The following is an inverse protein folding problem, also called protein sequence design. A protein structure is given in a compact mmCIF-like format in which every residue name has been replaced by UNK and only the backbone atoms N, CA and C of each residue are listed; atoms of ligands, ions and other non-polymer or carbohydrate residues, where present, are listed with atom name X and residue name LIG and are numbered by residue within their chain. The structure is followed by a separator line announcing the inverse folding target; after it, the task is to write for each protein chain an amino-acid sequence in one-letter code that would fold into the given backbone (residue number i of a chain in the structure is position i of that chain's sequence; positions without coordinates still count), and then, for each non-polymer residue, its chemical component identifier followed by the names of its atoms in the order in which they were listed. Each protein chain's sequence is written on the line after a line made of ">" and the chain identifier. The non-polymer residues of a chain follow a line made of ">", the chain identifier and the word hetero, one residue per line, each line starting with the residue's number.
data_IF_006090659782
#
_entry.id   IF_006090659782
#
_cell.length_a   1.000
_cell.length_b   1.000
_cell.length_c   1.000
_cell.angle_alpha   90.00
_cell.angle_beta   90.00
_cell.angle_gamma   90.00
#
_symmetry.space_group_name_H-M   'P 1'
#
loop_
_entity.id
_entity.type
_entity.pdbx_description
1 polymer ?
#
# COMPACT_ATOMS: atom_id res chain seq x y z
N UNK A 1 26.31 9.62 -13.84
CA UNK A 1 25.99 8.50 -13.18
C UNK A 1 27.42 8.45 -12.86
N UNK A 2 27.72 8.01 -11.32
CA UNK A 2 28.99 7.94 -10.60
C UNK A 2 29.42 6.71 -10.63
N UNK A 3 30.82 6.09 -10.97
CA UNK A 3 30.95 4.97 -10.87
C UNK A 3 30.82 3.76 -10.06
N UNK A 4 30.20 4.33 -8.54
CA UNK A 4 30.10 3.27 -7.73
C UNK A 4 28.56 2.86 -8.52
N UNK A 5 27.62 3.76 -8.68
CA UNK A 5 26.40 3.15 -9.03
C UNK A 5 26.39 2.45 -10.15
N UNK A 6 27.41 2.72 -11.28
CA UNK A 6 27.49 2.05 -12.46
C UNK A 6 27.95 0.67 -11.56
N UNK A 7 28.96 0.37 -11.24
CA UNK A 7 29.43 -1.06 -10.70
C UNK A 7 28.22 -1.99 -9.80
N UNK A 8 27.45 -1.00 -8.96
CA UNK A 8 26.18 -1.63 -8.32
C UNK A 8 25.40 -2.75 -9.26
N UNK A 9 24.75 -1.19 -10.45
CA UNK A 9 23.69 -1.71 -11.35
C UNK A 9 24.08 -3.00 -12.10
N UNK A 10 25.70 -2.84 -12.90
CA UNK A 10 26.26 -3.82 -13.39
C UNK A 10 26.06 -5.24 -12.57
N UNK A 11 26.92 -4.91 -11.46
CA UNK A 11 26.25 -6.05 -10.72
C UNK A 11 24.67 -7.27 -10.30
N UNK A 12 23.48 -6.09 -10.40
CA UNK A 12 22.51 -6.34 -10.22
C UNK A 12 22.19 -6.90 -11.28
N UNK A 13 22.37 -6.81 -12.74
CA UNK A 13 21.56 -6.91 -14.02
C UNK A 13 22.70 -8.26 -14.13
N UNK A 14 23.82 -8.74 -14.01
CA UNK A 14 24.99 -9.67 -14.51
C UNK A 14 24.58 -10.49 -13.10
N UNK A 15 24.16 -10.01 -12.04
CA UNK A 15 24.19 -10.90 -10.73
C UNK A 15 23.28 -12.14 -11.09
N UNK A 16 23.11 -13.41 -10.11
CA UNK A 16 22.47 -14.03 -9.72
C UNK A 16 21.51 -13.58 -8.07
N UNK A 17 20.48 -14.36 -8.08
CA UNK A 17 19.48 -14.41 -7.42
C UNK A 17 20.41 -13.86 -5.89
N UNK A 18 21.03 -14.12 -5.40
CA UNK A 18 21.82 -13.87 -4.13
C UNK A 18 22.27 -12.90 -4.24
N UNK A 19 22.86 -12.31 -4.95
CA UNK A 19 23.96 -10.96 -5.50
C UNK A 19 23.11 -10.25 -5.41
N UNK A 20 21.77 -10.01 -5.76
CA UNK A 20 20.59 -9.10 -5.88
C UNK A 20 20.16 -8.66 -4.67
N UNK A 21 19.82 -10.63 -3.31
CA UNK A 21 19.56 -9.71 -2.34
C UNK A 21 20.74 -9.56 -0.94
N UNK A 22 21.61 -9.60 -1.30
CA UNK A 22 23.01 -8.92 -0.68
C UNK A 22 22.76 -7.55 -1.12
N UNK A 23 22.94 -7.24 -2.38
CA UNK A 23 22.29 -5.64 -2.47
C UNK A 23 21.46 -5.07 -1.76
N UNK A 24 20.09 -5.70 -1.72
CA UNK A 24 18.82 -4.95 -1.14
C UNK A 24 19.16 -4.81 0.62
N UNK A 25 20.06 -6.10 0.99
CA UNK A 25 20.48 -6.02 2.30
C UNK A 25 20.88 -5.00 2.38
N UNK A 26 22.27 -4.90 1.83
CA UNK A 26 23.02 -3.66 2.23
C UNK A 26 22.42 -2.26 1.76
N UNK A 27 21.87 -2.19 1.02
CA UNK A 27 20.25 -1.07 0.87
C UNK A 27 19.84 -0.94 2.11
N UNK A 28 19.06 -1.80 2.36
CA UNK A 28 18.17 -1.53 3.59
C UNK A 28 18.70 -0.98 4.61
N UNK A 29 19.78 -1.66 5.41
CA UNK A 29 20.84 -1.03 6.47
C UNK A 29 21.21 0.18 6.25
N UNK A 30 21.84 0.70 4.89
CA UNK A 30 21.92 1.82 4.93
C UNK A 30 21.02 2.62 4.77
N UNK A 31 20.44 2.88 4.23
CA UNK A 31 18.83 3.90 4.20
C UNK A 31 17.49 3.97 4.77
N UNK A 32 17.15 2.47 6.15
CA UNK A 32 15.95 2.48 6.58
C UNK A 32 15.29 4.20 6.77
N UNK A 33 15.93 4.90 7.14
CA UNK A 33 15.44 6.21 7.72
C UNK A 33 15.93 7.52 6.56
N UNK A 34 16.05 7.25 5.16
CA UNK A 34 17.11 8.20 4.32
C UNK A 34 15.70 8.98 3.59
N UNK A 35 15.67 10.22 3.54
CA UNK A 35 14.98 10.93 3.03
C UNK A 35 15.54 10.87 1.41
N UNK A 36 14.33 11.39 0.56
CA UNK A 36 14.31 11.63 -0.76
C UNK A 36 15.72 11.72 -1.74
N UNK A 37 16.12 13.30 -0.71
CA UNK A 37 17.76 13.89 -1.38
C UNK A 37 18.76 13.03 -0.67
N UNK A 38 18.81 12.29 0.62
CA UNK A 38 19.73 11.24 0.97
C UNK A 38 19.80 9.93 0.12
N UNK A 39 18.10 9.52 -0.89
CA UNK A 39 18.25 8.07 -1.33
C UNK A 39 19.59 8.88 -2.86
N UNK A 40 19.16 10.20 -3.03
CA UNK A 40 19.09 10.69 -4.40
C UNK A 40 21.21 10.67 -4.28
N UNK A 41 21.46 11.00 -3.19
CA UNK A 41 23.33 10.84 -2.91
C UNK A 41 23.69 9.60 -2.31
N UNK A 42 22.90 8.64 -1.54
CA UNK A 42 23.28 7.19 -1.48
C UNK A 42 23.46 6.77 -3.10
N UNK A 43 23.03 6.88 -3.52
CA UNK A 43 22.66 6.26 -5.19
C UNK A 43 23.47 7.22 -6.13
N UNK A 44 24.34 7.95 -5.90
CA UNK A 44 24.70 9.03 -7.00
C UNK A 44 23.70 10.09 -8.44
N UNK A 45 22.73 10.06 -7.67
CA UNK A 45 21.33 10.65 -8.44
C UNK A 45 20.90 9.46 -9.49
N UNK A 46 20.81 8.27 -8.93
CA UNK A 46 20.07 7.10 -9.44
C UNK A 46 19.10 6.52 -9.24
N UNK A 47 18.33 7.26 -7.78
CA UNK A 47 17.67 6.42 -7.15
C UNK A 47 16.35 5.42 -7.77
N UNK A 48 15.82 6.40 -8.53
CA UNK A 48 14.93 6.16 -9.37
C UNK A 48 15.09 4.76 -10.32
N UNK A 49 16.38 5.02 -10.67
CA UNK A 49 16.83 3.67 -12.04
C UNK A 49 16.98 2.50 -11.35
N UNK A 50 17.62 2.89 -9.50
CA UNK A 50 17.78 1.71 -8.83
C UNK A 50 16.00 0.80 -8.44
N UNK A 51 15.35 1.77 -7.94
CA UNK A 51 13.87 1.50 -7.69
C UNK A 51 13.17 1.07 -8.77
N UNK A 52 13.10 1.33 -10.39
CA UNK A 52 12.82 0.45 -11.31
C UNK A 52 13.30 -0.78 -11.38
N UNK A 53 14.50 -0.96 -11.16
CA UNK A 53 15.21 -2.85 -11.23
C UNK A 53 14.20 -3.18 -10.02
N UNK A 54 14.46 -2.99 -8.56
CA UNK A 54 13.70 -4.03 -7.50
C UNK A 54 12.59 -3.78 -7.93
N UNK A 55 11.45 -3.04 -8.36
CA UNK A 55 9.89 -3.18 -8.48
C UNK A 55 9.83 -4.26 -9.75
N UNK A 56 10.90 -4.06 -10.80
CA UNK A 56 10.94 -4.90 -12.16
C UNK A 56 11.50 -6.40 -11.33
N UNK A 57 12.24 -6.25 -10.55
CA UNK A 57 12.56 -7.81 -9.64
C UNK A 57 12.00 -8.63 -8.55
N UNK A 58 10.96 -7.30 -7.78
CA UNK A 58 9.64 -7.68 -7.35
C UNK A 58 8.68 -8.83 -7.81
N UNK A 59 8.46 -7.98 -9.32
CA UNK A 59 7.29 -8.92 -10.21
C UNK A 59 8.02 -10.36 -10.64
N UNK A 60 9.47 -10.37 -10.90
CA UNK A 60 9.83 -11.91 -11.46
C UNK A 60 9.78 -12.83 -10.11
N UNK A 61 10.25 -12.00 -8.89
CA UNK A 61 10.60 -12.63 -7.77
C UNK A 61 9.32 -13.67 -7.51
N UNK A 62 8.33 -12.70 -7.26
CA UNK A 62 6.47 -13.45 -7.07
C UNK A 62 5.96 -14.01 -7.72
N UNK A 63 6.23 -14.29 -9.40
CA UNK A 63 6.04 -14.76 -10.40
C UNK A 63 6.68 -16.49 -10.69
N UNK A 64 8.14 -16.48 -9.73
CA UNK A 64 8.68 -17.24 -9.79
C UNK A 64 9.11 -18.47 -8.30
N UNK A 65 8.23 -17.67 -7.83
CA UNK A 65 8.07 -18.11 -6.17
C UNK A 65 9.03 -18.02 -5.16
N UNK A 66 9.71 -16.77 -6.04
CA UNK A 66 10.97 -16.51 -4.65
C UNK A 66 10.60 -15.78 -3.59
N UNK A 67 11.47 -15.57 -2.49
CA UNK A 67 11.20 -14.30 -1.42
C UNK A 67 11.17 -12.89 -1.98
N UNK A 68 9.84 -12.50 -1.57
CA UNK A 68 9.27 -11.06 -1.98
C UNK A 68 9.73 -9.83 -0.54
N UNK A 69 10.14 -10.01 0.31
CA UNK A 69 10.06 -9.31 1.66
C UNK A 69 11.10 -8.54 1.65
N UNK A 70 13.04 -8.79 1.09
CA UNK A 70 13.51 -7.97 0.96
C UNK A 70 13.26 -6.96 -0.19
N UNK A 71 12.66 -7.40 -1.56
CA UNK A 71 12.18 -6.30 -2.42
C UNK A 71 11.06 -5.21 -2.19
N UNK A 72 10.43 -6.07 -1.25
CA UNK A 72 9.10 -4.80 -0.65
C UNK A 72 9.71 -3.66 0.91
N UNK A 73 10.73 -4.57 1.09
CA UNK A 73 11.10 -3.85 2.11
C UNK A 73 12.24 -2.47 1.73
N UNK A 74 12.76 -2.73 0.47
CA UNK A 74 13.68 -1.57 -0.09
C UNK A 74 12.67 -0.77 -0.95
N UNK A 75 11.15 -1.36 -1.23
CA UNK A 75 10.98 -0.26 -2.17
C UNK A 75 9.92 0.50 -1.13
N UNK A 76 9.42 -0.18 0.24
CA UNK A 76 8.90 0.66 1.09
C UNK A 76 9.73 1.62 1.67
N UNK A 77 10.90 1.51 1.65
CA UNK A 77 11.89 2.83 1.79
C UNK A 77 11.92 4.12 1.07
N UNK A 78 11.94 3.44 -0.46
CA UNK A 78 11.30 4.93 -1.14
C UNK A 78 10.24 5.73 -1.32
N UNK A 79 8.91 4.72 -1.09
CA UNK A 79 8.09 5.24 -1.09
C UNK A 79 7.60 5.81 0.01
N UNK A 80 8.11 5.52 1.04
CA UNK A 80 8.04 6.27 2.44
C UNK A 80 8.77 7.63 2.91
N UNK A 81 10.07 7.64 1.94
CA UNK A 81 10.87 8.95 2.10
C UNK A 81 10.41 9.81 1.84
N UNK A 82 10.78 10.38 3.02
CA UNK A 82 10.34 12.09 3.22
C UNK A 82 10.70 13.25 1.73
N UNK A 83 10.07 13.99 1.04
CA UNK A 83 10.64 14.40 -0.02
C UNK A 83 10.72 13.77 -1.37
N UNK A 84 10.48 12.21 -1.24
CA UNK A 84 10.61 10.99 -2.13
C UNK A 84 9.07 11.41 -3.23
N UNK A 85 8.60 12.21 -3.27
CA UNK A 85 7.61 11.82 -3.77
C UNK A 85 7.12 11.44 -5.34
N UNK A 86 8.44 11.64 -6.01
CA UNK A 86 8.70 11.54 -7.14
C UNK A 86 9.05 9.51 -7.10
N UNK A 87 9.44 9.13 -6.68
CA UNK A 87 9.72 7.75 -6.38
C UNK A 87 8.38 6.95 -6.50
N UNK A 88 7.05 7.60 -5.57
CA UNK A 88 6.21 7.59 -5.52
C UNK A 88 4.92 7.13 -6.92
N UNK A 89 5.60 8.46 -7.59
CA UNK A 89 4.96 8.27 -8.78
C UNK A 89 5.28 7.40 -9.80
N UNK A 90 6.34 7.15 -9.57
CA UNK A 90 7.50 6.00 -10.09
C UNK A 90 6.58 4.83 -10.26
N UNK A 91 6.47 4.22 -8.96
CA UNK A 91 5.99 3.24 -8.35
C UNK A 91 4.74 2.82 -9.25
N UNK A 92 3.89 3.51 -9.09
CA UNK A 92 2.76 3.64 -9.32
C UNK A 92 2.38 3.75 -10.77
N UNK A 93 2.95 4.50 -11.31
CA UNK A 93 2.94 4.84 -12.80
C UNK A 93 3.23 3.21 -13.43
N UNK A 94 4.17 2.28 -13.21
CA UNK A 94 4.83 1.70 -13.49
C UNK A 94 3.28 0.32 -13.23
N UNK A 95 2.64 -0.17 -12.37
CA UNK A 95 1.66 -0.42 -11.86
C UNK A 95 2.17 -1.69 -10.69
N UNK A 96 3.15 -0.65 -9.47
CA UNK A 96 3.67 -1.15 -8.55
C UNK A 96 2.51 -1.77 -6.90
N UNK A 97 1.21 -0.81 -7.39
CA UNK A 97 0.25 -0.92 -6.25
C UNK A 97 -0.33 -2.60 -6.56
N UNK A 98 -1.07 -2.42 -8.03
CA UNK A 98 -1.47 -3.89 -8.59
C UNK A 98 -0.24 -5.03 -8.41
N UNK A 99 0.84 -4.86 -8.59
CA UNK A 99 1.88 -5.70 -8.35
C UNK A 99 1.96 -6.61 -6.55
N UNK A 100 2.06 -5.61 -5.95
CA UNK A 100 1.93 -5.74 -3.95
C UNK A 100 0.51 -6.16 -3.94
N UNK A 101 -0.79 -5.72 -4.44
CA UNK A 101 -1.96 -6.28 -4.03
C UNK A 101 -2.05 -7.83 -5.05
N UNK A 102 -1.57 -7.90 -5.99
CA UNK A 102 -1.68 -9.90 -6.25
C UNK A 102 -0.54 -10.37 -5.44
N UNK A 103 0.66 -9.99 -5.12
CA UNK A 103 1.51 -10.84 -3.43
C UNK A 103 0.72 -10.75 -2.61
N UNK A 104 -0.45 -10.34 -2.30
CA UNK A 104 -1.10 -10.47 -1.02
C UNK A 104 -2.23 -11.74 -1.72
N UNK A 105 -2.58 -12.18 -2.77
CA UNK A 105 -3.21 -12.98 -3.08
C UNK A 105 -2.52 -14.51 -2.71
N UNK A 106 -1.62 -14.69 -3.25
CA UNK A 106 -0.39 -15.45 -2.36
C UNK A 106 -1.00 -16.70 -1.49
N UNK A 107 -1.47 -17.65 -1.81
CA UNK A 107 -1.90 -18.84 -0.66
C UNK A 107 -1.13 -19.02 0.12
N UNK A 108 0.71 -19.06 -0.21
CA UNK A 108 1.73 -19.31 0.72
C UNK A 108 2.44 -18.28 0.96
N UNK A 109 1.75 -17.04 1.28
CA UNK A 109 2.78 -16.03 1.47
C UNK A 109 3.15 -15.60 3.21
N UNK A 110 4.61 -15.61 2.95
CA UNK A 110 4.57 -15.56 5.00
C UNK A 110 4.30 -14.41 5.64
N UNK A 111 3.97 -14.68 6.92
CA UNK A 111 3.24 -13.46 7.70
C UNK A 111 3.86 -12.26 7.51
N UNK A 112 5.45 -12.58 7.52
CA UNK A 112 6.67 -11.54 7.63
C UNK A 112 6.29 -10.50 6.05
N UNK A 113 6.42 -11.53 5.39
CA UNK A 113 6.19 -10.80 3.73
C UNK A 113 4.81 -10.20 3.67
N UNK A 114 3.51 -10.60 4.41
CA UNK A 114 2.31 -9.83 3.93
C UNK A 114 1.86 -8.29 5.07
N UNK A 115 2.71 -9.01 5.97
CA UNK A 115 3.01 -7.46 6.81
C UNK A 115 3.97 -6.06 6.06
N UNK A 116 5.27 -6.66 5.17
CA UNK A 116 5.97 -5.66 4.53
C UNK A 116 5.02 -5.23 3.23
N UNK A 117 4.27 -5.84 2.63
CA UNK A 117 3.27 -6.10 1.43
C UNK A 117 1.86 -5.41 2.00
N UNK A 118 1.29 -5.08 3.13
CA UNK A 118 0.18 -4.15 3.99
C UNK A 118 0.86 -2.98 4.38
N UNK A 119 2.04 -2.86 4.95
CA UNK A 119 3.36 -1.19 5.13
C UNK A 119 3.48 -0.67 3.70
N UNK A 120 4.03 -1.72 2.85
CA UNK A 120 3.94 -0.48 1.35
C UNK A 120 2.60 0.15 0.91
N UNK A 121 1.51 -0.71 1.41
CA UNK A 121 0.06 -0.28 0.96
C UNK A 121 -0.35 1.43 1.54
N UNK A 122 -0.28 0.94 2.86
CA UNK A 122 -0.31 1.86 3.69
C UNK A 122 0.85 3.07 3.53
N UNK A 123 2.17 3.05 3.23
CA UNK A 123 2.79 4.19 2.94
C UNK A 123 2.43 4.76 1.86
N UNK A 124 2.10 4.05 0.30
CA UNK A 124 1.51 4.91 -0.45
C UNK A 124 0.10 5.29 -0.33
N UNK A 125 -0.91 4.95 0.29
CA UNK A 125 -2.66 5.24 0.91
C UNK A 125 -2.08 6.69 1.67
N UNK A 126 -1.22 7.16 2.44
CA UNK A 126 -0.97 7.69 3.36
C UNK A 126 0.01 8.91 2.37
N UNK A 127 0.20 9.26 1.50
CA UNK A 127 0.53 10.21 0.71
C UNK A 127 -0.31 10.90 0.27
N UNK A 128 -1.67 10.67 0.38
CA UNK A 128 -2.92 11.69 -0.10
C UNK A 128 -3.91 10.63 -0.44
N UNK A 129 -5.07 11.35 -0.95
CA UNK A 129 -6.61 10.88 -1.46
C UNK A 129 -6.38 10.26 -2.85
N UNK A 130 -5.50 11.04 -3.71
CA UNK A 130 -5.41 10.33 -5.09
C UNK A 130 -4.81 9.26 -5.01
N UNK A 131 -3.73 8.44 -4.15
CA UNK A 131 -3.16 7.26 -3.68
C UNK A 131 -4.01 6.45 -3.50
N UNK A 132 -4.96 6.69 -2.48
CA UNK A 132 -5.68 5.46 -2.14
C UNK A 132 -6.89 5.28 -3.08
N UNK A 133 -6.89 6.20 -3.68
CA UNK A 133 -7.86 5.45 -4.91
C UNK A 133 -7.47 4.77 -6.04
N UNK A 134 -5.95 4.92 -5.92
CA UNK A 134 -5.32 4.11 -7.16
C UNK A 134 -4.99 2.50 -6.58
N UNK A 135 -4.96 2.80 -5.24
CA UNK A 135 -5.05 1.47 -3.94
C UNK A 135 -6.78 0.81 -4.41
N UNK A 136 -7.58 1.42 -4.05
CA UNK A 136 -8.91 1.35 -4.12
C UNK A 136 -9.33 0.50 -5.39
N UNK A 137 -8.87 1.08 -7.04
CA UNK A 137 -9.17 0.69 -8.48
C UNK A 137 -8.47 -0.27 -9.07
N UNK A 138 -7.37 -0.45 -8.22
CA UNK A 138 -6.35 -2.13 -8.26
C UNK A 138 -7.04 -3.55 -7.70
N UNK A 139 -8.14 -3.20 -6.93
CA UNK A 139 -9.16 -3.77 -6.05
C UNK A 139 -8.60 -3.73 -4.38
N UNK A 140 -8.10 -3.16 -3.65
CA UNK A 140 -7.18 -2.94 -3.19
C UNK A 140 -8.27 -3.75 -1.75
N UNK A 141 -10.02 -2.58 -1.74
CA UNK A 141 -10.63 -2.84 -1.03
C UNK A 141 -11.36 -5.05 -0.66
N UNK A 142 -11.24 -5.51 -2.02
CA UNK A 142 -11.60 -6.68 -2.58
C UNK A 142 -10.92 -7.41 -1.53
N UNK A 143 -9.43 -6.67 -1.58
CA UNK A 143 -7.82 -8.44 -1.83
C UNK A 143 -8.03 -8.28 0.14
N UNK A 144 -7.91 -6.80 0.75
CA UNK A 144 -8.24 -7.18 2.24
C UNK A 144 -9.36 -7.33 2.68
N UNK A 145 -10.39 -7.01 2.06
CA UNK A 145 -11.95 -8.52 2.55
C UNK A 145 -11.84 -9.72 2.57
N UNK A 146 -11.06 -10.33 1.40
CA UNK A 146 -10.75 -11.67 1.18
C UNK A 146 -9.46 -12.03 2.27
N UNK A 147 -8.92 -11.23 2.23
CA UNK A 147 -7.71 -11.56 3.24
C UNK A 147 -8.07 -11.53 5.04
N UNK A 148 -9.03 -10.71 5.09
CA UNK A 148 -9.69 -10.97 6.69
C UNK A 148 -10.42 -12.11 6.77
N UNK A 149 -11.25 -12.45 5.60
CA UNK A 149 -12.04 -13.96 5.74
C UNK A 149 -11.04 -14.44 5.77
N UNK A 150 -10.11 -14.79 5.56
CA UNK A 150 -9.33 -16.49 5.31
C UNK A 150 -8.08 -16.50 6.30
N UNK A 151 -7.99 -14.94 6.69
CA UNK A 151 -7.10 -15.16 8.43
C UNK A 151 -7.24 -15.50 9.21
N UNK A 152 -6.70 -16.23 10.05
CA UNK A 152 -6.85 -16.11 11.62
C UNK A 152 -5.93 -15.55 12.40
N UNK A 153 -5.04 -15.12 12.22
CA UNK A 153 -3.90 -14.07 12.93
C UNK A 153 -4.48 -12.91 12.88
N UNK A 154 -4.75 -12.91 14.01
CA UNK A 154 -5.15 -11.04 15.07
C UNK A 154 -4.19 -10.35 14.32
N UNK A 155 -2.90 -10.10 14.44
CA UNK A 155 -2.25 -9.53 13.85
C UNK A 155 -2.45 -8.40 12.43
N UNK A 156 -2.46 -9.46 11.72
CA UNK A 156 -2.89 -9.54 9.96
C UNK A 156 -4.60 -9.15 10.21
N UNK A 157 -5.24 -9.35 10.66
CA UNK A 157 -6.66 -8.34 11.07
C UNK A 157 -6.60 -7.14 11.45
N UNK A 158 -5.66 -6.81 12.29
CA UNK A 158 -5.42 -5.49 12.84
C UNK A 158 -4.94 -4.42 11.55
N UNK A 159 -4.00 -4.95 10.73
CA UNK A 159 -3.01 -4.45 9.79
C UNK A 159 -3.93 -4.34 8.55
N UNK A 160 -4.93 -5.53 8.63
CA UNK A 160 -5.96 -5.19 7.02
C UNK A 160 -7.04 -4.12 7.68
N UNK A 161 -7.65 -4.80 8.79
CA UNK A 161 -8.95 -3.31 9.00
C UNK A 161 -8.02 -1.49 9.47
N UNK A 162 -7.08 -1.53 9.54
CA UNK A 162 -6.42 -0.36 9.82
C UNK A 162 -6.24 0.17 8.28
N UNK A 163 -5.57 -0.71 7.53
CA UNK A 163 -5.72 -0.27 6.14
C UNK A 163 -7.11 0.50 5.12
N UNK A 164 -7.82 -0.65 5.40
CA UNK A 164 -9.49 -0.62 4.97
C UNK A 164 -9.99 1.00 5.45
N UNK A 165 -9.42 1.25 7.00
CA UNK A 165 -9.98 2.50 7.86
C UNK A 165 -9.26 3.34 6.77
N UNK A 166 -7.82 3.42 6.45
CA UNK A 166 -7.07 4.78 5.91
C UNK A 166 -7.88 4.92 4.23
N UNK A 167 -7.88 3.75 3.91
CA UNK A 167 -8.49 3.62 2.20
C UNK A 167 -10.07 4.88 2.48
N UNK A 168 -10.98 4.28 3.63
CA UNK A 168 -12.24 4.94 3.91
C UNK A 168 -12.12 6.14 4.21
N UNK A 169 -11.29 6.66 4.90
CA UNK A 169 -10.78 8.12 5.81
C UNK A 169 -10.87 9.03 4.37
N UNK A 170 -11.32 10.46 4.32
CA UNK A 170 -11.08 11.57 3.48
C UNK A 170 -11.37 10.94 1.66
N UNK A 171 -12.06 9.76 1.60
CA UNK A 171 -12.20 9.43 0.37
C UNK A 171 -13.29 9.34 0.02
N UNK A 172 -14.13 10.01 -0.15
CA UNK A 172 -15.38 9.56 -0.69
C UNK A 172 -16.03 8.74 -2.17
N UNK A 173 -14.92 9.00 -2.66
CA UNK A 173 -15.05 7.93 -3.95
C UNK A 173 -15.43 6.47 -4.00
N UNK A 174 -14.47 6.21 -2.55
CA UNK A 174 -14.91 4.48 -2.39
C UNK A 174 -15.22 4.12 -1.03
N UNK A 175 -15.72 5.65 -0.46
CA UNK A 175 -15.74 5.29 1.01
C UNK A 175 -17.23 4.32 1.13
N UNK A 176 -18.57 4.16 0.07
CA UNK A 176 -19.42 3.31 0.39
C UNK A 176 -18.60 1.94 0.10
N UNK A 177 -17.49 1.59 -1.33
CA UNK A 177 -17.00 0.38 -0.86
C UNK A 177 -16.73 -0.11 0.30
N UNK A 178 -15.99 0.29 0.64
CA UNK A 178 -14.86 -0.09 1.72
C UNK A 178 -15.83 0.09 3.36
N UNK A 179 -17.46 1.07 3.47
CA UNK A 179 -18.29 0.72 4.74
C UNK A 179 -18.69 -1.11 4.24
N UNK A 180 -19.19 -1.05 2.59
CA UNK A 180 -19.80 -2.39 2.38
C UNK A 180 -18.87 -3.70 2.75
N UNK A 181 -17.43 -3.68 2.46
CA UNK A 181 -16.53 -4.52 2.58
C UNK A 181 -16.66 -5.52 4.19
N UNK A 182 -16.39 -4.04 5.19
CA UNK A 182 -16.39 -4.10 6.40
C UNK A 182 -17.95 -4.69 6.99
N UNK A 183 -19.12 -4.05 6.28
CA UNK A 183 -20.51 -4.82 6.33
C UNK A 183 -20.51 -6.39 6.45
N UNK A 184 -19.69 -6.73 4.90
CA UNK A 184 -19.62 -8.30 5.18
C UNK A 184 -18.99 -8.90 5.88
N UNK A 185 -17.50 -8.55 6.39
CA UNK A 185 -16.90 -8.80 7.13
C UNK A 185 -17.99 -9.07 8.54
N UNK A 186 -18.99 -7.94 8.79
CA UNK A 186 -19.64 -8.79 10.18
C UNK A 186 -20.37 -9.96 9.69
N UNK A 187 -20.68 -10.58 8.52
CA UNK A 187 -21.14 -11.76 8.07
C UNK A 187 -20.22 -13.26 8.53
N UNK A 188 -19.20 -13.09 8.78
CA UNK A 188 -18.24 -13.97 8.74
C UNK A 188 -18.22 -15.11 10.13
N UNK A 189 -17.83 -16.23 10.06
CA UNK A 189 -17.77 -17.37 10.83
C UNK A 189 -16.92 -16.94 11.80
N UNK A 190 -16.07 -16.49 12.10
CA UNK A 190 -15.04 -15.80 12.66
C UNK A 190 -15.15 -14.72 13.51
N UNK A 191 -15.60 -14.68 14.72
CA UNK A 191 -15.65 -13.73 15.66
C UNK A 191 -14.60 -12.81 16.62
N UNK A 192 -13.68 -13.29 15.58
CA UNK A 192 -12.34 -11.89 15.82
C UNK A 192 -12.46 -11.26 14.70
N UNK A 193 -12.30 -11.90 13.11
CA UNK A 193 -12.86 -10.66 11.76
C UNK A 193 -13.99 -10.13 12.68
N UNK A 194 -15.14 -10.54 13.02
CA UNK A 194 -16.18 -9.47 13.19
C UNK A 194 -16.43 -8.63 13.97
N UNK A 195 -15.32 -8.74 14.94
CA UNK A 195 -14.41 -7.87 16.13
C UNK A 195 -13.88 -6.65 15.24
N UNK A 196 -12.77 -6.98 14.60
CA UNK A 196 -12.01 -6.02 13.68
C UNK A 196 -12.73 -5.27 12.62
N UNK A 197 -13.85 -5.88 11.91
CA UNK A 197 -14.46 -5.47 11.03
C UNK A 197 -15.45 -4.04 12.16
N UNK A 198 -16.12 -4.92 13.18
CA UNK A 198 -17.26 -3.19 13.78
C UNK A 198 -16.40 -2.52 14.32
N UNK A 199 -15.12 -2.56 14.80
CA UNK A 199 -14.24 -1.43 15.11
C UNK A 199 -13.65 -0.46 13.68
N UNK A 200 -13.58 -1.19 12.69
CA UNK A 200 -13.56 -0.81 11.50
C UNK A 200 -14.32 -0.11 10.98
N UNK A 201 -15.93 -0.17 11.27
CA UNK A 201 -16.91 0.86 11.36
C UNK A 201 -16.94 1.83 11.94
N UNK A 202 -16.92 1.50 13.29
CA UNK A 202 -16.78 2.59 14.06
C UNK A 202 -15.46 3.71 14.02
N UNK A 203 -14.62 3.41 13.32
CA UNK A 203 -13.47 4.32 13.22
C UNK A 203 -13.82 5.19 12.27
N UNK A 204 -14.93 4.41 11.23
CA UNK A 204 -15.32 5.45 10.07
C UNK A 204 -16.12 6.58 10.21
N UNK A 205 -17.17 5.80 11.09
CA UNK A 205 -18.16 6.29 10.93
C UNK A 205 -18.33 7.84 12.48
N UNK A 206 -16.96 7.48 13.01
CA UNK A 206 -16.79 8.81 14.29
C UNK A 206 -15.52 9.63 13.34
N UNK A 207 -15.44 9.64 12.03
CA UNK A 207 -14.76 10.56 11.42
C UNK A 207 -15.60 11.04 10.42
N UNK A 208 -17.26 10.63 10.39
CA UNK A 208 -18.05 11.65 9.76
C UNK A 208 -18.52 13.04 10.65
N UNK A 209 -19.07 14.21 10.01
CA UNK A 209 -19.43 15.09 10.08
C UNK A 209 -20.31 15.10 11.42
N UNK A 210 -20.45 15.07 12.08
CA UNK A 210 -22.04 15.81 12.83
C UNK A 210 -23.14 16.07 12.29
N UNK A 211 -24.22 15.25 12.18
CA UNK A 211 -25.18 15.98 11.39
C UNK A 211 -25.79 17.87 11.39
N UNK A 212 -25.02 18.30 12.51
CA UNK A 212 -25.17 19.82 12.60
C UNK A 212 -24.29 20.57 12.19
N UNK A 213 -23.66 19.98 11.35
CA UNK A 213 -23.20 20.93 10.21
C UNK A 213 -23.49 20.82 8.80
N UNK A 214 -24.74 20.06 8.67
CA UNK A 214 -25.75 20.38 6.92
C UNK A 214 -26.47 21.56 7.20
N UNK A 215 -26.24 22.51 6.00
CA UNK A 215 -26.83 23.61 5.68
C UNK A 215 -28.34 23.21 6.00
N UNK A 216 -29.39 23.96 6.46
CA UNK A 216 -30.99 23.71 6.22
C UNK A 216 -31.22 23.52 4.28
N UNK A 217 -32.03 22.47 4.57
CA UNK A 217 -32.61 22.21 3.40
C UNK A 217 -33.69 23.13 2.73
N UNK A 218 -33.02 24.11 1.90
CA UNK A 218 -33.66 25.25 1.22
C UNK A 218 -34.61 24.76 0.46
N UNK A 219 -35.89 24.31 0.94
CA UNK A 219 -36.78 24.21 0.40
C UNK A 219 -36.95 24.76 -1.01
N UNK A 220 -37.33 24.83 -2.07
CA UNK A 220 -37.03 25.77 -3.33
C UNK A 220 -38.75 25.77 -3.52
N UNK A 221 -39.62 26.51 -2.94
CA UNK A 221 -40.59 26.50 -2.99
C UNK A 221 -41.16 27.25 -4.86
N UNK A 222 -41.24 26.24 -5.77
CA UNK A 222 -41.19 26.47 -7.41
C UNK A 222 -42.97 27.12 -7.10
N UNK A 223 -42.91 28.24 -6.98
CA UNK A 223 -44.29 29.03 -7.50
C UNK A 223 -44.97 28.38 -8.89
N UNK A 224 -45.50 27.74 -8.88
CA UNK A 224 -46.06 27.97 -10.34
C UNK A 224 -47.11 29.10 -10.12
N UNK A 225 -46.93 30.06 -11.23
CA UNK A 225 -47.43 31.36 -11.80
C UNK A 225 -48.58 30.19 -12.80
N UNK A 226 -49.87 30.24 -12.04
CA UNK A 226 -51.38 30.55 -13.18
C UNK A 226 -52.60 30.66 -12.68
#
# INVERSE_FOLDING_TARGET
>A
MGPRLQEQLRRWDHGNRASRMQQLEAFIDQCSDASGPQLEVALENGASLFLARVSSWLRLSFALGHSVGLPLQAISIFIGAHAGQRFLAEFVEVGGVATVLEILKLPKLADDDKAKAIRLLVAVSSAGRHYKEIVCESGGVEVLEALMRLTMSEPELEQARDLLVLLGRGNPSFSTAVHRALLRLLRCDSGVAQRMACEGVRALVSALPSSQDRPPLRIVAIACGC
#
